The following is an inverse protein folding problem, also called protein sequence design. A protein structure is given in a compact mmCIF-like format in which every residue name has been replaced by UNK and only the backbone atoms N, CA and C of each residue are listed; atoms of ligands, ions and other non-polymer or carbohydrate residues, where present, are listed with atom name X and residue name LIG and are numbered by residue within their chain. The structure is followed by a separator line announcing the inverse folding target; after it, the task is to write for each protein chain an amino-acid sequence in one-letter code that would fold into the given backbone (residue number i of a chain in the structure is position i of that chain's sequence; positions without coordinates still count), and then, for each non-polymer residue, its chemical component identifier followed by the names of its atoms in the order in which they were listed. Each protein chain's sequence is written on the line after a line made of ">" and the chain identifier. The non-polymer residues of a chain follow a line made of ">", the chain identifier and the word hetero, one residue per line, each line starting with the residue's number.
data_IF_686547621345
#
_entry.id   IF_686547621345
#
_cell.length_a   1.000
_cell.length_b   1.000
_cell.length_c   1.000
_cell.angle_alpha   90.00
_cell.angle_beta   90.00
_cell.angle_gamma   90.00
#
_symmetry.space_group_name_H-M   'P 1'
#
loop_
_entity.id
_entity.type
_entity.pdbx_description
1 polymer ?
#
# COMPACT_ATOMS: atom_id res chain seq x y z
N UNK A 1 23.20 -23.51 -20.94
CA UNK A 1 24.26 -22.91 -19.72
C UNK A 1 24.43 -21.27 -20.29
N UNK A 2 23.38 -20.46 -19.26
CA UNK A 2 23.62 -19.26 -19.50
C UNK A 2 24.92 -18.62 -18.96
N UNK A 3 25.86 -17.64 -19.99
CA UNK A 3 27.19 -17.70 -19.27
C UNK A 3 26.94 -16.42 -17.61
N UNK A 4 27.92 -17.28 -17.14
CA UNK A 4 28.05 -16.13 -15.89
C UNK A 4 27.89 -15.22 -15.80
N UNK A 5 28.11 -14.24 -16.46
CA UNK A 5 27.85 -12.84 -16.56
C UNK A 5 26.11 -12.36 -16.43
N UNK A 6 25.80 -12.78 -17.54
CA UNK A 6 24.20 -12.68 -17.82
C UNK A 6 23.11 -13.19 -16.21
N UNK A 7 24.11 -13.70 -15.54
CA UNK A 7 23.41 -13.82 -13.79
C UNK A 7 23.45 -12.54 -13.30
N UNK A 8 24.84 -12.18 -13.50
CA UNK A 8 25.65 -11.50 -12.16
C UNK A 8 24.22 -10.04 -12.93
N UNK A 9 24.40 -10.05 -13.88
CA UNK A 9 23.31 -8.76 -14.55
C UNK A 9 21.93 -8.67 -13.77
N UNK A 10 21.60 -9.92 -14.08
CA UNK A 10 19.91 -9.96 -13.65
C UNK A 10 20.05 -9.65 -11.87
N UNK A 11 20.85 -10.23 -11.33
CA UNK A 11 20.80 -9.69 -10.30
C UNK A 11 21.49 -8.28 -9.22
N UNK A 12 21.87 -7.69 -10.13
CA UNK A 12 22.06 -6.12 -9.97
C UNK A 12 20.86 -5.68 -10.52
N UNK A 13 20.47 -5.40 -11.49
CA UNK A 13 19.16 -4.79 -11.41
C UNK A 13 18.11 -5.12 -10.76
N UNK A 14 17.78 -6.45 -10.28
CA UNK A 14 16.89 -6.73 -9.24
C UNK A 14 16.95 -6.33 -8.35
N UNK A 15 18.33 -6.01 -7.60
CA UNK A 15 18.81 -5.42 -6.08
C UNK A 15 18.77 -4.05 -6.76
N UNK A 16 18.88 -3.05 -7.83
CA UNK A 16 19.19 -1.98 -8.11
C UNK A 16 17.41 -1.46 -8.43
N UNK A 17 16.46 -2.16 -8.44
CA UNK A 17 15.52 -1.83 -8.69
C UNK A 17 14.23 -2.10 -7.12
N UNK A 18 14.63 -3.34 -6.62
CA UNK A 18 14.41 -2.87 -4.97
C UNK A 18 14.67 -1.44 -4.56
N UNK A 19 16.08 -1.46 -4.39
CA UNK A 19 16.47 -0.46 -3.71
C UNK A 19 15.75 0.97 -3.55
N UNK A 20 15.54 1.36 -5.13
CA UNK A 20 14.92 2.39 -5.78
C UNK A 20 13.15 2.26 -5.43
N UNK A 21 12.67 1.34 -5.46
CA UNK A 21 11.19 0.80 -4.89
C UNK A 21 10.84 1.31 -3.56
N UNK A 22 12.01 0.92 -2.51
CA UNK A 22 11.75 0.72 -0.84
C UNK A 22 12.16 2.33 -0.68
N UNK A 23 12.98 2.85 -1.57
CA UNK A 23 13.50 4.41 -1.71
C UNK A 23 11.82 5.30 -1.60
N UNK A 24 11.32 4.68 -2.65
CA UNK A 24 10.02 5.50 -2.86
C UNK A 24 9.01 5.26 -1.64
N UNK A 25 9.17 3.74 -1.52
CA UNK A 25 8.19 3.32 0.10
C UNK A 25 8.85 4.65 1.36
N UNK A 26 9.50 4.70 1.38
CA UNK A 26 10.20 4.81 2.75
C UNK A 26 9.85 6.56 2.37
N UNK A 27 10.30 7.33 1.41
CA UNK A 27 9.53 8.90 1.31
C UNK A 27 8.26 8.99 1.03
N UNK A 28 7.23 8.36 0.66
CA UNK A 28 5.92 8.27 0.76
C UNK A 28 5.51 8.26 2.48
N UNK A 29 5.81 7.32 3.05
CA UNK A 29 5.48 7.03 4.17
C UNK A 29 5.78 8.24 5.26
N UNK A 30 7.06 8.57 4.52
CA UNK A 30 7.34 9.76 5.62
C UNK A 30 6.48 11.06 5.60
N UNK A 31 6.34 11.31 4.35
CA UNK A 31 5.81 12.54 3.52
C UNK A 31 4.02 12.78 4.34
N UNK A 32 3.39 10.75 3.95
CA UNK A 32 2.25 10.50 4.98
C UNK A 32 2.18 10.80 6.55
N UNK A 33 3.06 10.47 6.40
CA UNK A 33 3.28 11.23 8.47
C UNK A 33 3.39 12.43 8.69
N UNK A 34 4.36 12.90 7.03
CA UNK A 34 4.25 14.97 7.39
C UNK A 34 2.97 14.75 7.47
N UNK A 35 1.66 14.66 6.36
CA UNK A 35 0.32 15.04 6.30
C UNK A 35 -0.47 14.80 7.67
N UNK A 36 0.14 13.65 7.80
CA UNK A 36 -0.63 13.39 9.31
C UNK A 36 -0.21 14.44 10.57
N UNK A 37 0.77 14.78 10.59
CA UNK A 37 1.74 15.72 11.48
C UNK A 37 0.61 17.25 11.36
N UNK A 38 0.91 17.69 10.06
CA UNK A 38 0.21 19.15 9.58
C UNK A 38 -1.17 19.06 9.69
N UNK A 39 -1.81 18.25 9.98
CA UNK A 39 -3.31 17.83 10.45
C UNK A 39 -3.08 17.77 11.64
N UNK A 40 -2.60 17.34 12.78
CA UNK A 40 -2.76 17.88 14.19
C UNK A 40 -2.33 19.47 14.64
N UNK A 41 -1.30 19.50 13.90
CA UNK A 41 -0.79 20.93 14.01
C UNK A 41 -1.62 21.98 13.65
N UNK A 42 -2.85 21.91 12.94
CA UNK A 42 -3.97 22.52 12.47
C UNK A 42 -2.92 23.73 11.17
N UNK A 43 -2.26 23.20 10.70
CA UNK A 43 -1.33 23.98 9.47
C UNK A 43 -2.11 23.55 7.96
N UNK A 44 -2.29 22.61 7.76
CA UNK A 44 -3.50 22.08 6.99
C UNK A 44 -5.16 22.53 6.78
N UNK A 45 -5.50 22.81 5.86
CA UNK A 45 -6.85 22.67 5.42
C UNK A 45 -7.69 21.73 5.94
N UNK A 46 -8.65 21.64 6.87
CA UNK A 46 -10.10 20.76 7.17
C UNK A 46 -10.66 20.78 5.77
N UNK A 47 -10.63 19.88 5.23
CA UNK A 47 -11.75 19.37 3.96
C UNK A 47 -12.52 18.18 4.86
N UNK A 48 -13.16 18.19 3.82
CA UNK A 48 -13.99 17.38 3.86
C UNK A 48 -13.32 15.88 3.90
N UNK A 49 -13.85 15.14 4.00
CA UNK A 49 -13.06 13.41 4.32
C UNK A 49 -13.01 12.74 1.97
N UNK A 50 -14.59 13.09 1.66
CA UNK A 50 -15.15 12.75 0.46
C UNK A 50 -14.21 13.68 0.04
N UNK A 51 -13.75 15.13 -0.23
CA UNK A 51 -13.11 15.57 -0.83
C UNK A 51 -11.41 14.87 -1.37
N UNK A 52 -11.02 14.48 -0.09
CA UNK A 52 -9.84 14.15 -0.12
C UNK A 52 -9.59 12.62 -0.99
N UNK A 53 -11.17 12.19 -0.72
CA UNK A 53 -10.44 10.73 -1.51
C UNK A 53 -11.13 10.76 -2.89
N UNK A 54 -11.52 12.10 -3.26
CA UNK A 54 -11.98 12.29 -4.83
C UNK A 54 -10.52 13.24 -5.11
N UNK A 55 -9.39 13.70 -4.68
CA UNK A 55 -8.50 14.32 -4.96
C UNK A 55 -7.30 12.79 -4.77
N UNK A 56 -7.63 11.93 -3.93
CA UNK A 56 -6.22 10.84 -3.81
C UNK A 56 -6.76 9.99 -5.44
N UNK A 57 -8.05 10.00 -5.66
CA UNK A 57 -7.85 9.10 -7.00
C UNK A 57 -7.71 10.04 -7.89
N UNK A 58 -7.91 11.08 -8.08
CA UNK A 58 -7.57 11.96 -9.08
C UNK A 58 -5.63 11.75 -9.02
N UNK A 59 -4.91 11.64 -7.60
CA UNK A 59 -3.57 11.70 -8.12
C UNK A 59 -3.12 10.45 -8.47
N UNK A 60 -3.77 9.36 -8.69
CA UNK A 60 -3.54 7.79 -8.53
C UNK A 60 -3.68 7.56 -10.00
N UNK A 61 -4.48 8.33 -10.62
CA UNK A 61 -5.19 7.99 -12.42
C UNK A 61 -3.83 9.68 -12.96
N UNK A 62 -3.50 10.41 -11.90
CA UNK A 62 -2.11 11.17 -12.45
C UNK A 62 -1.23 11.05 -12.52
N UNK A 63 -0.90 9.85 -11.13
CA UNK A 63 0.89 9.36 -11.28
C UNK A 63 0.54 8.24 -12.23
N UNK A 64 -0.20 7.22 -12.58
CA UNK A 64 0.06 6.41 -13.84
C UNK A 64 -0.10 6.98 -14.88
N UNK A 65 -0.74 7.74 -15.43
CA UNK A 65 -0.80 8.73 -16.55
C UNK A 65 0.81 9.51 -16.77
N UNK A 66 1.46 10.02 -15.95
CA UNK A 66 2.97 10.80 -15.62
C UNK A 66 3.66 9.77 -15.72
N UNK A 67 3.42 8.50 -14.95
CA UNK A 67 4.51 7.71 -14.75
C UNK A 67 5.32 7.26 -16.29
N UNK A 68 4.33 6.94 -17.33
CA UNK A 68 4.83 6.83 -18.58
C UNK A 68 5.31 7.82 -19.47
N UNK A 69 5.10 9.37 -19.06
CA UNK A 69 5.14 9.94 -20.31
C UNK A 69 6.72 11.25 -19.46
N UNK A 70 6.55 11.64 -18.04
CA UNK A 70 7.28 12.39 -17.24
C UNK A 70 7.52 11.96 -16.01
N UNK A 71 8.54 11.01 -15.75
CA UNK A 71 8.72 10.67 -14.36
C UNK A 71 9.24 11.37 -13.26
N UNK A 72 9.74 12.68 -13.52
CA UNK A 72 9.63 14.40 -12.46
C UNK A 72 8.40 14.19 -11.96
N UNK A 73 7.50 14.47 -12.85
CA UNK A 73 5.98 14.66 -12.77
C UNK A 73 5.42 13.67 -11.89
N UNK A 74 5.25 12.42 -11.86
CA UNK A 74 4.90 11.10 -11.37
C UNK A 74 5.69 11.19 -10.26
N UNK A 75 6.93 11.79 -9.84
CA UNK A 75 7.62 12.08 -8.30
C UNK A 75 6.53 13.07 -7.82
N UNK A 76 6.72 14.22 -7.85
CA UNK A 76 5.68 14.97 -7.74
C UNK A 76 4.95 14.91 -7.01
N UNK A 77 3.46 14.33 -8.33
CA UNK A 77 2.71 13.57 -8.04
C UNK A 77 2.29 12.59 -6.55
N UNK A 78 3.67 11.97 -6.61
CA UNK A 78 3.85 10.71 -5.46
C UNK A 78 3.39 11.80 -4.01
N UNK A 79 4.70 12.19 -4.24
CA UNK A 79 4.82 13.23 -3.04
C UNK A 79 3.73 13.88 -2.39
N UNK A 80 2.77 14.53 -3.43
CA UNK A 80 1.76 15.09 -2.95
C UNK A 80 0.53 14.38 -2.67
N UNK A 81 0.74 12.74 -3.37
CA UNK A 81 -0.38 11.67 -2.74
C UNK A 81 -0.72 11.41 -1.79
N UNK A 82 0.95 11.29 -1.47
CA UNK A 82 1.48 11.11 0.12
C UNK A 82 1.00 11.82 1.17
N UNK A 83 1.30 13.12 1.11
CA UNK A 83 0.77 14.32 2.27
C UNK A 83 -0.53 14.10 1.95
N UNK A 84 -1.63 14.34 1.07
CA UNK A 84 -2.81 14.19 0.99
C UNK A 84 -3.72 12.63 1.91
N UNK A 85 -2.89 11.90 1.38
CA UNK A 85 -3.28 10.51 2.26
C UNK A 85 -3.09 10.59 3.85
N UNK A 86 -1.98 11.27 4.16
CA UNK A 86 -1.67 11.30 5.40
C UNK A 86 -2.82 12.21 6.06
N UNK A 87 -3.06 13.50 5.33
CA UNK A 87 -4.32 14.70 5.78
C UNK A 87 -5.49 13.47 6.15
N UNK A 88 -5.72 12.63 4.80
CA UNK A 88 -7.30 11.71 4.87
C UNK A 88 -7.10 10.61 6.15
N UNK A 89 -5.99 10.89 6.64
CA UNK A 89 -6.25 9.43 7.61
C UNK A 89 -5.85 9.90 9.01
N UNK A 90 -5.22 11.36 9.24
CA UNK A 90 -5.25 11.61 10.26
C UNK A 90 -6.60 11.90 11.24
N UNK A 91 -7.90 12.52 10.45
CA UNK A 91 -8.89 12.13 11.01
C UNK A 91 -9.07 10.71 11.81
N UNK A 92 -9.19 9.49 11.25
CA UNK A 92 -9.25 8.20 11.08
C UNK A 92 -8.72 7.77 12.48
N UNK A 93 -7.25 8.23 12.40
CA UNK A 93 -6.07 7.60 13.31
C UNK A 93 -6.70 8.52 14.95
N UNK A 94 -7.86 9.62 15.14
CA UNK A 94 -7.99 10.25 16.22
C UNK A 94 -9.60 9.22 17.00
N UNK A 95 -9.82 8.11 15.86
CA UNK A 95 -10.60 7.42 16.78
C UNK A 95 -9.93 6.14 17.62
N UNK A 96 -9.18 5.98 17.55
CA UNK A 96 -7.96 4.71 17.61
C UNK A 96 -7.21 5.25 18.71
N UNK A 97 -7.18 4.47 20.21
CA UNK A 97 -6.15 5.04 20.84
C UNK A 97 -4.81 4.77 20.55
N UNK A 98 -3.44 5.43 21.20
CA UNK A 98 -2.21 5.09 20.45
C UNK A 98 -1.60 4.02 20.18
N UNK A 99 -1.77 3.04 21.14
CA UNK A 99 -1.15 1.97 21.46
C UNK A 99 -1.92 1.13 20.10
N UNK A 100 -3.11 1.45 19.75
CA UNK A 100 -3.83 0.69 18.72
C UNK A 100 -2.92 1.17 17.17
N UNK A 101 -3.09 2.40 17.33
CA UNK A 101 -1.75 2.63 16.05
C UNK A 101 -0.20 2.06 15.95
N UNK A 102 0.35 1.84 17.00
CA UNK A 102 1.64 1.59 17.37
C UNK A 102 1.71 0.11 16.79
N UNK A 103 0.99 -0.74 17.53
CA UNK A 103 0.50 -2.05 16.99
C UNK A 103 0.19 -1.98 15.52
N UNK A 104 -0.67 -1.40 15.19
CA UNK A 104 -1.03 -1.72 13.80
C UNK A 104 0.23 -1.11 13.34
N UNK A 105 1.35 -0.36 13.36
CA UNK A 105 2.10 -0.03 12.31
C UNK A 105 2.92 -0.66 12.63
N UNK A 106 3.42 -1.27 13.38
CA UNK A 106 4.47 -2.74 14.11
C UNK A 106 4.03 -3.86 13.20
N UNK A 107 2.90 -3.89 13.26
CA UNK A 107 2.14 -5.13 12.35
C UNK A 107 1.92 -4.78 10.82
N UNK A 108 1.63 -3.88 10.51
CA UNK A 108 2.26 -3.72 8.78
C UNK A 108 3.72 -4.08 8.71
N UNK A 109 4.44 -3.34 9.51
CA UNK A 109 5.68 -3.30 9.23
C UNK A 109 6.14 -4.53 9.33
N UNK A 110 5.97 -5.65 10.43
CA UNK A 110 6.29 -7.26 10.42
C UNK A 110 5.96 -8.01 9.16
N UNK A 111 4.75 -7.72 8.90
CA UNK A 111 4.21 -8.31 7.70
C UNK A 111 5.35 -7.96 6.42
N UNK A 112 5.43 -6.77 6.57
CA UNK A 112 5.53 -6.24 4.80
C UNK A 112 7.49 -6.86 5.22
N UNK A 113 8.21 -6.92 6.38
CA UNK A 113 9.66 -7.79 6.33
C UNK A 113 9.23 -9.20 5.99
N UNK A 114 8.36 -9.72 6.43
CA UNK A 114 8.28 -11.20 6.15
C UNK A 114 7.98 -11.70 4.68
N UNK A 115 7.00 -10.49 4.02
CA UNK A 115 6.98 -11.12 2.47
C UNK A 115 8.17 -10.41 1.71
N UNK A 116 8.58 -9.32 2.16
CA UNK A 116 9.97 -9.39 1.54
C UNK A 116 10.90 -10.75 1.45
N UNK A 117 11.23 -11.01 2.91
CA UNK A 117 12.27 -12.19 3.50
C UNK A 117 11.79 -13.38 2.27
N UNK A 118 10.20 -13.60 2.72
CA UNK A 118 9.77 -15.11 1.58
C UNK A 118 10.15 -14.83 0.78
N UNK A 119 9.66 -13.82 -0.36
CA UNK A 119 9.40 -13.39 -1.27
C UNK A 119 10.93 -13.41 -1.99
N UNK A 120 12.06 -12.84 -1.14
CA UNK A 120 13.68 -12.92 -2.08
C UNK A 120 14.42 -14.01 -1.28
N UNK A 121 13.93 -14.61 -0.29
CA UNK A 121 14.92 -15.64 -0.17
C UNK A 121 14.07 -17.25 -0.57
N UNK A 122 13.26 -16.86 -1.20
CA UNK A 122 12.65 -18.25 -1.59
C UNK A 122 12.64 -18.25 -3.48
N UNK A 123 11.98 -19.40 -3.65
CA UNK A 123 11.61 -19.41 -5.44
C UNK A 123 10.73 -19.51 -5.86
N UNK A 124 9.76 -18.97 -5.20
CA UNK A 124 8.11 -18.56 -4.99
C UNK A 124 8.10 -18.26 -6.46
N UNK A 125 6.82 -18.66 -7.14
CA UNK A 125 6.34 -18.41 -8.43
C UNK A 125 4.73 -17.27 -7.92
N UNK A 126 4.51 -16.46 -8.31
CA UNK A 126 3.05 -15.95 -7.91
C UNK A 126 2.41 -15.41 -9.29
N UNK A 127 3.01 -15.50 -10.37
CA UNK A 127 2.56 -14.80 -11.69
C UNK A 127 0.69 -15.28 -11.96
N UNK A 128 0.58 -16.30 -11.60
CA UNK A 128 -1.02 -16.47 -11.54
C UNK A 128 -1.71 -16.11 -10.66
N UNK A 129 -1.32 -15.63 -9.41
CA UNK A 129 -1.55 -15.18 -8.16
C UNK A 129 -3.08 -13.80 -8.46
N UNK A 130 -2.31 -12.81 -9.38
CA UNK A 130 -2.93 -11.64 -9.36
C UNK A 130 -4.60 -11.26 -9.54
N UNK A 131 -4.71 -12.30 -10.05
CA UNK A 131 -6.27 -12.45 -10.79
C UNK A 131 -6.62 -12.79 -9.52
N UNK A 132 -6.18 -13.68 -8.75
CA UNK A 132 -7.30 -14.47 -7.93
C UNK A 132 -7.39 -13.35 -6.21
N UNK A 133 -6.19 -12.72 -5.81
CA UNK A 133 -5.80 -11.71 -5.45
C UNK A 133 -6.86 -10.51 -5.34
N UNK A 134 -6.73 -9.85 -6.53
CA UNK A 134 -7.81 -8.65 -7.34
C UNK A 134 -9.39 -9.24 -6.90
N UNK A 135 -9.68 -10.52 -7.54
CA UNK A 135 -11.19 -11.01 -7.38
C UNK A 135 -11.61 -11.27 -5.98
N UNK A 136 -10.45 -11.90 -5.07
CA UNK A 136 -10.96 -12.37 -3.33
C UNK A 136 -10.89 -10.38 -3.15
N UNK A 137 -10.35 -9.38 -3.19
CA UNK A 137 -10.28 -7.59 -3.08
C UNK A 137 -11.22 -7.46 -3.22
N UNK A 138 -12.22 -7.35 -4.58
CA UNK A 138 -13.13 -7.01 -5.04
C UNK A 138 -14.49 -7.40 -4.35
N UNK A 139 -14.57 -8.49 -4.11
CA UNK A 139 -15.43 -9.36 -3.38
C UNK A 139 -15.31 -8.85 -2.07
N UNK A 140 -14.23 -8.81 -1.50
CA UNK A 140 -14.68 -8.11 -0.17
C UNK A 140 -14.68 -6.53 -0.07
N UNK A 141 -14.64 -6.07 -0.83
CA UNK A 141 -15.38 -4.85 -0.98
C UNK A 141 -16.20 -4.24 -1.24
N UNK A 142 -17.19 -5.50 -2.07
CA UNK A 142 -18.58 -5.82 -2.91
C UNK A 142 -19.19 -5.86 -1.20
N UNK A 143 -18.67 -6.90 -0.49
CA UNK A 143 -19.73 -7.39 0.52
C UNK A 143 -19.45 -6.05 2.16
N UNK A 144 -18.63 -5.22 1.53
CA UNK A 144 -18.46 -4.37 2.76
C UNK A 144 -19.20 -3.12 2.39
N UNK A 145 -19.33 -3.10 1.25
CA UNK A 145 -20.71 -2.39 0.82
C UNK A 145 -22.02 -2.84 1.00
N UNK A 146 -22.15 -4.31 0.70
CA UNK A 146 -23.33 -4.76 1.14
C UNK A 146 -24.17 -4.89 2.36
N UNK A 147 -23.03 -4.88 3.48
CA UNK A 147 -23.32 -4.61 4.97
C UNK A 147 -24.11 -3.20 5.26
N UNK A 148 -23.42 -2.16 4.64
CA UNK A 148 -24.49 -0.58 4.58
C UNK A 148 -25.80 -0.84 4.10
N UNK A 149 -25.87 -1.31 3.39
CA UNK A 149 -27.48 -1.22 2.69
C UNK A 149 -28.41 -2.33 3.18
N UNK A 150 -27.81 -3.19 3.26
CA UNK A 150 -28.40 -5.00 3.59
C UNK A 150 -28.55 -5.37 4.91
N UNK A 151 -27.75 -4.50 5.46
CA UNK A 151 -27.46 -5.17 6.93
C UNK A 151 -27.28 -6.67 7.27
N UNK A 152 -26.41 -6.89 6.16
CA UNK A 152 -25.81 -8.46 6.40
C UNK A 152 -25.89 -9.01 7.85
N UNK A 153 -25.58 -9.85 8.25
CA UNK A 153 -25.55 -10.65 9.80
C UNK A 153 -23.95 -11.20 9.50
N UNK A 154 -22.76 -10.51 8.88
CA UNK A 154 -21.72 -10.45 8.90
C UNK A 154 -20.82 -9.02 9.59
N UNK A 155 -20.09 -10.10 10.83
CA UNK A 155 -19.40 -9.28 11.45
C UNK A 155 -18.29 -7.96 10.87
N UNK A 156 -18.19 -6.75 11.46
CA UNK A 156 -16.95 -5.69 10.94
C UNK A 156 -15.86 -6.28 10.94
N UNK A 157 -15.44 -7.61 12.14
CA UNK A 157 -14.64 -7.69 12.26
C UNK A 157 -13.78 -9.22 11.17
N UNK A 158 -15.16 -9.82 11.03
CA UNK A 158 -14.77 -10.66 10.05
C UNK A 158 -14.29 -10.25 8.63
N UNK A 159 -15.21 -9.05 8.25
CA UNK A 159 -14.88 -8.42 6.65
C UNK A 159 -13.39 -7.91 7.19
N UNK A 160 -12.49 -7.86 8.18
CA UNK A 160 -11.53 -6.96 8.36
C UNK A 160 -10.31 -8.00 8.52
N UNK A 161 -10.68 -8.68 9.00
CA UNK A 161 -9.66 -10.10 9.02
C UNK A 161 -9.44 -10.73 7.40
N UNK A 162 -10.72 -10.97 6.82
CA UNK A 162 -10.67 -10.78 5.40
C UNK A 162 -9.80 -10.59 5.11
N UNK A 163 -10.30 -9.26 4.79
CA UNK A 163 -9.29 -8.55 3.87
C UNK A 163 -8.14 -8.19 4.36
N UNK A 164 -7.71 -8.08 5.61
CA UNK A 164 -6.10 -8.29 5.98
C UNK A 164 -5.39 -9.10 5.60
N UNK A 165 -6.33 -10.71 5.30
CA UNK A 165 -5.59 -12.08 4.96
C UNK A 165 -5.37 -11.51 3.14
N UNK A 166 -5.99 -11.07 2.42
CA UNK A 166 -6.23 -10.82 0.78
C UNK A 166 -4.85 -9.72 0.45
N UNK A 167 -4.83 -8.43 1.41
CA UNK A 167 -3.91 -7.47 1.57
C UNK A 167 -2.61 -8.05 1.93
N UNK A 168 -2.79 -8.97 2.74
CA UNK A 168 -0.92 -9.92 2.97
C UNK A 168 -0.78 -10.48 1.84
N UNK A 169 -1.70 -11.60 0.85
CA UNK A 169 -1.26 -11.99 -0.06
C UNK A 169 -0.85 -11.33 -1.17
N UNK A 170 -2.05 -9.71 -1.38
CA UNK A 170 -1.46 -8.75 -2.48
C UNK A 170 -0.14 -8.24 -2.02
N UNK A 171 0.78 -7.96 -1.01
CA UNK A 171 1.50 -7.60 -0.27
C UNK A 171 2.87 -8.62 -0.87
N UNK A 172 2.53 -9.87 -0.83
CA UNK A 172 3.46 -10.81 -0.95
C UNK A 172 2.96 -10.78 -3.04
N UNK A 173 2.37 -10.92 -3.56
CA UNK A 173 2.68 -10.46 -5.05
C UNK A 173 2.86 -9.30 -5.37
N UNK A 174 3.19 -8.38 -4.72
CA UNK A 174 3.92 -7.12 -4.93
C UNK A 174 5.27 -7.00 -5.08
N UNK A 175 5.54 -7.39 -3.77
CA UNK A 175 6.76 -8.13 -3.56
C UNK A 175 7.34 -8.77 -4.69
N UNK A 176 6.81 -9.75 -5.21
CA UNK A 176 7.31 -10.63 -5.99
C UNK A 176 6.85 -10.07 -7.50
N UNK A 177 6.43 -9.35 -7.62
CA UNK A 177 6.11 -8.50 -9.33
C UNK A 177 7.09 -7.60 -9.18
N UNK A 178 8.41 -7.02 -7.96
CA UNK A 178 9.37 -5.95 -7.66
C UNK A 178 10.26 -6.94 -8.76
N UNK A 179 10.61 -8.65 -8.10
CA UNK A 179 11.43 -9.07 -8.73
C UNK A 179 10.99 -9.57 -9.42
N UNK A 180 10.19 -9.84 -10.14
CA UNK A 180 9.84 -10.51 -11.48
C UNK A 180 10.27 -9.40 -12.29
N UNK A 181 9.93 -8.39 -12.11
CA UNK A 181 10.19 -7.40 -13.28
C UNK A 181 12.10 -7.21 -13.68
N UNK A 182 12.16 -7.31 -15.24
CA UNK A 182 13.12 -7.43 -15.71
C UNK A 182 13.69 -5.91 -16.74
N UNK A 183 14.97 -5.53 -16.50
CA UNK A 183 15.30 -4.54 -16.95
C UNK A 183 14.83 -4.14 -18.09
N UNK A 184 13.68 -3.14 -18.23
CA UNK A 184 13.23 -2.74 -19.62
C UNK A 184 11.71 -1.99 -19.09
N UNK A 185 11.19 -2.24 -18.29
CA UNK A 185 9.89 -2.07 -17.60
C UNK A 185 10.13 -1.35 -16.17
N UNK A 186 11.22 -0.16 -16.08
CA UNK A 186 11.68 -0.38 -14.51
C UNK A 186 10.65 1.33 -14.53
N UNK A 187 9.58 1.04 -14.43
CA UNK A 187 8.97 2.35 -13.31
C UNK A 187 8.79 1.81 -11.57
N UNK A 188 10.06 2.09 -11.35
CA UNK A 188 9.97 1.76 -9.55
C UNK A 188 8.85 2.45 -8.82
N UNK A 189 8.76 3.59 -9.44
CA UNK A 189 7.38 4.73 -8.56
C UNK A 189 6.13 3.94 -8.55
N UNK A 190 5.79 3.40 -9.47
CA UNK A 190 4.69 2.42 -9.62
C UNK A 190 4.70 1.50 -8.60
N UNK A 191 5.74 0.28 -8.90
CA UNK A 191 5.95 -0.72 -8.01
C UNK A 191 5.65 0.13 -6.47
N UNK A 192 6.77 0.97 -6.12
CA UNK A 192 5.88 1.74 -5.01
C UNK A 192 4.85 2.42 -4.87
N UNK A 193 4.31 3.12 -5.21
CA UNK A 193 3.08 3.47 -5.22
C UNK A 193 2.17 2.23 -4.94
N UNK A 194 2.06 0.60 -5.75
CA UNK A 194 1.59 0.01 -5.45
C UNK A 194 1.56 -0.90 -4.10
N UNK A 195 2.74 -0.89 -3.36
CA UNK A 195 3.52 -1.39 -2.49
C UNK A 195 2.88 -0.30 -1.13
N UNK A 196 3.19 1.20 -1.31
CA UNK A 196 2.47 1.90 -0.27
C UNK A 196 0.69 1.44 -0.30
N UNK A 197 0.38 1.65 -1.66
CA UNK A 197 -1.23 1.08 -1.41
C UNK A 197 -1.59 -0.04 -0.24
N UNK A 198 -0.54 -1.09 -0.96
CA UNK A 198 -0.68 -1.88 0.48
C UNK A 198 -0.77 -2.13 1.89
N UNK A 199 0.79 -0.95 2.14
CA UNK A 199 1.27 -0.74 3.11
C UNK A 199 -0.13 0.20 3.79
N UNK A 200 -0.48 1.13 3.35
CA UNK A 200 -1.82 1.58 4.20
C UNK A 200 -3.28 1.28 4.19
N UNK A 201 -3.24 0.23 3.25
CA UNK A 201 -4.47 -0.38 3.30
C UNK A 201 -4.67 -1.46 4.66
N UNK A 202 -3.24 -2.36 4.67
CA UNK A 202 -2.80 -2.85 5.80
C UNK A 202 -2.88 -2.72 6.81
N UNK A 203 -2.33 -1.29 7.37
CA UNK A 203 -2.57 -0.76 8.60
C UNK A 203 -3.98 -0.57 8.91
N UNK A 204 -4.25 0.17 7.92
CA UNK A 204 -5.72 0.41 8.36
C UNK A 204 -6.85 -0.75 9.08
N UNK A 205 -6.46 -1.65 8.22
CA UNK A 205 -6.95 -3.09 8.33
C UNK A 205 -6.70 -3.56 10.15
N UNK A 206 -5.70 -3.96 10.27
CA UNK A 206 -4.70 -3.73 11.49
C UNK A 206 -5.32 -3.23 12.83
N UNK A 207 -5.02 -1.51 12.56
CA UNK A 207 -5.86 -0.64 13.35
C UNK A 207 -7.18 -1.00 13.52
N UNK A 208 -7.67 -0.89 12.60
CA UNK A 208 -9.59 -1.74 12.84
C UNK A 208 -9.27 -3.05 14.03
N UNK A 209 -8.30 -3.61 13.53
CA UNK A 209 -8.64 -5.21 14.46
C UNK A 209 -7.79 -4.93 15.81
N UNK A 210 -6.68 -4.38 15.83
CA UNK A 210 -6.56 -3.80 17.23
C UNK A 210 -6.82 -2.84 17.60
N UNK A 211 -7.84 -2.05 17.39
CA UNK A 211 -8.40 -0.66 17.97
C UNK A 211 -9.88 -1.37 18.30
N UNK A 212 -10.10 -2.49 18.45
CA UNK A 212 -11.34 -3.10 18.85
C UNK A 212 -12.87 -2.15 19.32
N UNK A 213 -14.00 -2.25 18.82
CA UNK A 213 -15.20 -1.84 19.28
C UNK A 213 -14.95 -1.08 20.42
N UNK A 214 -14.62 0.35 20.39
CA UNK A 214 -15.17 1.34 21.23
C UNK A 214 -16.50 1.31 20.84
N UNK A 215 -17.28 0.49 21.90
CA UNK A 215 -18.65 1.28 22.05
C UNK A 215 -18.96 1.87 23.14
#
# INVERSE_FOLDING_TARGET
>A
MLPHEMLQSQTQVERSLLSRTMGWLALSLALTAGGVYAYYAGVAPSLNPFIYFLIAIGLIFGIQAAARRNHTLAAGLLAVFSVVEGLFIAPVLSFYPSDAVVNALLGTVGIFLVAAAVVYLTSINMAAWGRYLLGALLLGILVSLATLFFHLPVSQLAISAFLGVVFIGLTFFDFWRVKAERAGDNNSLLLALSLYLDFINLFLILLRIFGGRRN
#
